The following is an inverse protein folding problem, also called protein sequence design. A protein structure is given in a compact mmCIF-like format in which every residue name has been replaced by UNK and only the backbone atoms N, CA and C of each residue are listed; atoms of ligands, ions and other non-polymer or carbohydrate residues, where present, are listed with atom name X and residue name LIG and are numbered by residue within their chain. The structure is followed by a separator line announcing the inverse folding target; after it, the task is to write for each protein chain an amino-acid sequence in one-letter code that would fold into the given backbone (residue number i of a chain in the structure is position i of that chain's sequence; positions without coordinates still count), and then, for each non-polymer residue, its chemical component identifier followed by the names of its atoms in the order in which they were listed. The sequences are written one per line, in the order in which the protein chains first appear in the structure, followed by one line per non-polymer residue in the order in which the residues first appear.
data_IF_826683898292
#
_entry.id   IF_826683898292
#
_cell.length_a   1.000
_cell.length_b   1.000
_cell.length_c   1.000
_cell.angle_alpha   90.00
_cell.angle_beta   90.00
_cell.angle_gamma   90.00
#
_symmetry.space_group_name_H-M   'P 1'
#
loop_
_entity.id
_entity.type
_entity.pdbx_description
1 polymer ?
#
# COMPACT_ATOMS: atom_id res chain seq x y z
N UNK A 1 21.35 -16.93 3.92
CA UNK A 1 20.12 -16.17 4.32
C UNK A 1 19.10 -15.35 3.83
N UNK A 2 17.81 -16.06 3.46
CA UNK A 2 16.97 -15.90 2.09
C UNK A 2 15.97 -15.37 3.26
N UNK A 3 15.78 -16.08 4.37
CA UNK A 3 14.70 -15.69 5.40
C UNK A 3 14.57 -14.51 5.73
N UNK A 4 15.58 -14.15 5.88
CA UNK A 4 15.51 -12.64 6.34
C UNK A 4 15.45 -11.15 5.73
N UNK A 5 14.91 -11.19 4.74
CA UNK A 5 14.92 -10.38 3.47
C UNK A 5 13.31 -9.72 3.45
N UNK A 6 12.33 -10.87 3.92
CA UNK A 6 11.22 -10.63 4.29
C UNK A 6 11.08 -9.53 5.78
N UNK A 7 11.34 -10.05 6.87
CA UNK A 7 11.19 -9.16 8.18
C UNK A 7 12.05 -8.24 8.19
N UNK A 8 13.32 -7.82 7.65
CA UNK A 8 14.29 -6.63 7.06
C UNK A 8 13.32 -5.31 5.95
N UNK A 9 12.57 -6.03 5.26
CA UNK A 9 11.52 -5.31 4.24
C UNK A 9 10.29 -5.09 5.07
N UNK A 10 9.87 -5.29 6.01
CA UNK A 10 9.01 -5.21 6.92
C UNK A 10 9.21 -3.83 8.12
N UNK A 11 10.47 -4.28 8.85
CA UNK A 11 11.27 -3.44 9.59
C UNK A 11 11.33 -2.00 8.39
N UNK A 12 11.77 -2.26 7.79
CA UNK A 12 12.44 -0.85 6.93
C UNK A 12 10.90 -0.33 6.18
N UNK A 13 9.82 -0.79 6.34
CA UNK A 13 8.55 -0.04 6.01
C UNK A 13 8.32 0.47 7.20
N UNK A 14 8.49 0.24 8.59
CA UNK A 14 8.21 0.41 9.78
C UNK A 14 8.47 1.87 10.20
N UNK A 15 10.26 1.58 9.85
CA UNK A 15 10.99 2.61 10.10
C UNK A 15 10.83 3.96 9.68
N UNK A 16 10.14 3.95 8.01
CA UNK A 16 9.87 5.08 7.34
C UNK A 16 8.22 5.53 7.60
N UNK A 17 7.81 4.76 7.68
CA UNK A 17 6.32 5.26 8.91
C UNK A 17 6.83 5.93 9.80
N UNK A 18 7.57 5.41 10.78
CA UNK A 18 7.76 5.74 12.35
C UNK A 18 8.69 6.89 11.79
N UNK A 19 9.72 7.34 10.84
CA UNK A 19 10.51 8.64 10.86
C UNK A 19 9.53 9.45 9.98
N UNK A 20 8.24 9.09 9.05
CA UNK A 20 7.23 10.43 9.15
C UNK A 20 6.57 10.99 9.90
N UNK A 21 5.79 9.87 11.09
CA UNK A 21 5.32 10.22 12.48
C UNK A 21 5.74 11.26 13.18
N UNK A 22 7.24 10.40 13.57
CA UNK A 22 8.12 11.48 14.49
C UNK A 22 8.24 12.76 14.03
N UNK A 23 8.54 12.92 12.59
CA UNK A 23 8.29 14.62 12.01
C UNK A 23 7.62 15.20 11.94
N UNK A 24 6.51 14.73 11.69
CA UNK A 24 5.08 15.27 11.15
C UNK A 24 4.19 15.77 12.67
N UNK A 25 4.18 14.33 13.78
CA UNK A 25 3.53 14.62 14.77
C UNK A 25 2.19 13.35 14.09
N UNK A 26 1.91 13.69 12.95
CA UNK A 26 0.63 12.53 12.87
C UNK A 26 0.51 10.86 13.04
N UNK A 27 0.58 10.62 14.02
CA UNK A 27 0.70 9.56 14.87
C UNK A 27 -0.71 8.45 14.16
N UNK A 28 -1.89 9.80 14.32
CA UNK A 28 -3.32 8.65 13.65
C UNK A 28 -3.15 8.34 12.42
N UNK A 29 -1.83 8.54 11.72
CA UNK A 29 -1.68 7.58 10.43
C UNK A 29 -1.59 6.40 10.30
N UNK A 30 -1.21 5.55 11.76
CA UNK A 30 -1.28 4.16 11.97
C UNK A 30 -2.42 3.69 11.40
N UNK A 31 -3.58 4.05 12.14
CA UNK A 31 -4.72 3.61 11.20
C UNK A 31 -4.92 3.12 9.85
N UNK A 32 -4.52 3.63 9.21
CA UNK A 32 -3.90 3.41 7.90
C UNK A 32 -3.16 2.89 7.19
N UNK A 33 -2.26 3.05 7.52
CA UNK A 33 -0.71 2.73 7.17
C UNK A 33 -0.09 1.01 7.12
N UNK A 34 -0.98 -0.01 8.45
CA UNK A 34 -0.41 -0.73 8.51
C UNK A 34 -0.46 -1.61 7.14
N UNK A 35 -1.18 -1.54 6.11
CA UNK A 35 -1.51 -1.94 5.04
C UNK A 35 0.05 -2.36 3.94
N UNK A 36 0.39 -0.79 4.71
CA UNK A 36 1.83 -1.09 3.74
C UNK A 36 3.10 -1.67 4.40
N UNK A 37 3.06 -2.21 5.51
CA UNK A 37 3.76 -2.78 6.37
C UNK A 37 3.46 -4.07 6.28
N UNK A 38 2.34 -5.02 6.32
CA UNK A 38 1.91 -6.38 6.31
C UNK A 38 2.10 -6.83 4.42
N UNK A 39 0.82 -6.48 4.13
CA UNK A 39 1.23 -7.07 2.72
C UNK A 39 2.06 -6.35 1.81
N UNK A 40 2.65 -4.73 2.10
CA UNK A 40 3.43 -3.99 1.63
C UNK A 40 4.63 -4.43 1.69
N UNK A 41 5.33 -4.31 2.93
CA UNK A 41 6.58 -5.43 3.32
C UNK A 41 6.88 -6.64 3.08
N UNK A 42 5.52 -7.20 3.08
CA UNK A 42 5.77 -8.72 2.83
C UNK A 42 6.13 -8.67 1.06
N UNK A 43 5.33 -8.35 0.37
CA UNK A 43 5.27 -8.13 -1.07
C UNK A 43 6.79 -7.86 -1.43
N UNK A 44 7.48 -6.73 -0.67
CA UNK A 44 8.68 -6.15 -1.62
C UNK A 44 9.52 -7.00 -0.84
N UNK A 45 9.73 -7.80 0.99
CA UNK A 45 10.39 -8.96 0.51
C UNK A 45 10.42 -9.63 -0.07
N UNK A 46 9.39 -10.66 -1.01
CA UNK A 46 9.25 -11.20 -1.99
C UNK A 46 9.63 -10.74 -3.29
N UNK A 47 9.25 -9.94 -3.46
CA UNK A 47 9.87 -9.11 -4.96
C UNK A 47 11.36 -9.22 -4.90
N UNK A 48 12.29 -8.63 -3.47
CA UNK A 48 13.52 -8.74 -3.53
C UNK A 48 14.34 -10.09 -3.60
N UNK A 49 13.57 -11.38 -3.20
CA UNK A 49 13.33 -12.72 -3.55
C UNK A 49 13.91 -12.97 -4.58
N UNK A 50 12.49 -12.74 -4.89
CA UNK A 50 12.37 -13.01 -6.92
C UNK A 50 13.28 -12.32 -7.62
N UNK A 51 13.79 -11.22 -7.40
CA UNK A 51 14.85 -10.45 -8.14
C UNK A 51 16.31 -11.33 -7.87
N UNK A 52 16.56 -11.48 -6.64
CA UNK A 52 18.10 -12.35 -6.31
C UNK A 52 17.71 -14.10 -6.91
N UNK A 53 16.19 -14.77 -7.20
CA UNK A 53 16.49 -16.10 -7.47
C UNK A 53 16.48 -15.65 -8.71
N UNK A 54 15.95 -15.18 -9.65
CA UNK A 54 15.68 -14.70 -10.81
C UNK A 54 14.36 -15.98 -11.14
N UNK A 55 13.44 -16.01 -10.21
CA UNK A 55 11.89 -16.43 -9.68
C UNK A 55 10.66 -15.51 -10.09
N UNK A 56 10.46 -16.14 -11.73
CA UNK A 56 9.26 -15.12 -12.05
C UNK A 56 8.24 -15.43 -11.63
N UNK A 57 7.68 -16.43 -10.56
CA UNK A 57 6.64 -16.58 -9.58
C UNK A 57 6.89 -15.82 -8.27
N UNK A 58 7.86 -15.76 -7.49
CA UNK A 58 8.02 -14.77 -6.85
C UNK A 58 7.80 -13.57 -6.79
N UNK A 59 8.35 -12.70 -8.18
CA UNK A 59 8.19 -11.50 -8.54
C UNK A 59 7.07 -10.79 -8.78
N UNK A 60 6.04 -12.38 -9.29
CA UNK A 60 4.62 -11.67 -9.75
C UNK A 60 3.74 -11.65 -8.42
N UNK A 61 4.45 -12.58 -7.68
CA UNK A 61 3.13 -12.84 -6.36
C UNK A 61 3.84 -11.48 -5.29
N UNK A 62 5.46 -11.13 -5.37
CA UNK A 62 5.44 -9.73 -4.67
C UNK A 62 4.84 -8.46 -5.06
N UNK A 63 4.76 -7.99 -6.66
CA UNK A 63 3.88 -7.08 -6.78
C UNK A 63 2.20 -6.94 -6.82
N UNK A 64 1.69 -8.38 -7.10
CA UNK A 64 0.41 -8.23 -6.59
C UNK A 64 0.53 -7.71 -5.16
N UNK A 65 1.11 -8.38 -4.83
CA UNK A 65 0.77 -8.13 -2.78
C UNK A 65 1.21 -6.92 -2.42
N UNK A 66 2.05 -6.26 -3.36
CA UNK A 66 2.36 -4.81 -3.63
C UNK A 66 0.93 -3.99 -3.60
N UNK A 67 0.58 -4.17 -4.75
CA UNK A 67 -0.53 -3.34 -5.75
C UNK A 67 -1.52 -3.73 -4.34
N UNK A 68 -2.25 -4.81 -4.14
CA UNK A 68 -3.28 -5.29 -2.73
C UNK A 68 -3.00 -4.08 -2.12
N UNK A 69 -1.46 -4.48 -1.37
CA UNK A 69 -1.51 -3.22 -0.29
C UNK A 69 -1.58 -2.01 -0.54
N UNK A 70 -1.33 -1.31 -1.67
CA UNK A 70 -1.26 0.22 -1.98
C UNK A 70 -2.76 0.16 -2.16
N UNK A 71 -3.84 -0.68 -2.42
CA UNK A 71 -5.27 -0.17 -3.12
C UNK A 71 -5.64 -0.42 -1.37
N UNK A 72 -5.72 -1.45 -0.30
CA UNK A 72 -6.02 -1.40 0.72
C UNK A 72 -5.88 -0.29 1.70
N UNK A 73 -4.72 0.25 1.30
CA UNK A 73 -3.84 1.89 1.71
C UNK A 73 -4.65 3.03 1.11
N UNK A 74 -4.71 2.77 0.36
CA UNK A 74 -5.67 3.83 -0.55
C UNK A 74 -7.16 4.39 -0.11
N UNK A 75 -7.97 2.70 0.48
CA UNK A 75 -9.14 2.27 0.76
C UNK A 75 -9.53 3.30 2.33
N UNK A 76 -8.64 2.24 3.06
CA UNK A 76 -8.26 2.74 4.19
C UNK A 76 -8.21 4.43 4.72
N UNK A 77 -7.04 4.74 3.80
CA UNK A 77 -6.69 6.33 3.95
C UNK A 77 -8.00 7.48 3.55
N UNK A 78 -8.72 6.89 2.83
CA UNK A 78 -9.82 7.77 2.21
C UNK A 78 -10.65 7.62 3.26
N UNK A 79 -11.16 6.45 3.80
CA UNK A 79 -12.05 6.22 4.71
C UNK A 79 -11.84 7.17 6.30
N UNK A 80 -10.54 6.95 6.72
CA UNK A 80 -9.90 7.71 7.63
C UNK A 80 -9.81 8.95 7.67
N UNK A 81 -9.72 9.31 6.44
CA UNK A 81 -9.61 10.95 6.36
C UNK A 81 -10.68 11.58 6.07
N UNK A 82 -11.46 10.76 5.76
CA UNK A 82 -13.16 11.64 5.30
C UNK A 82 -13.62 11.35 6.75
N UNK A 83 -13.98 10.29 6.94
CA UNK A 83 -14.74 9.87 7.91
C UNK A 83 -14.41 10.72 9.43
N UNK A 84 -12.96 10.16 9.81
CA UNK A 84 -13.07 10.24 11.29
C UNK A 84 -12.33 11.86 11.45
N UNK A 85 -11.42 12.51 10.00
CA UNK A 85 -11.51 13.45 10.19
C UNK A 85 -10.42 13.98 11.48
N UNK A 86 -9.75 12.80 11.58
CA UNK A 86 -8.84 12.29 12.61
C UNK A 86 -7.37 13.23 13.10
N UNK A 87 -7.22 14.12 12.47
CA UNK A 87 -6.23 15.02 12.51
C UNK A 87 -6.55 16.23 12.31
N UNK A 88 -6.18 17.05 13.70
CA UNK A 88 -6.44 18.46 13.40
C UNK A 88 -5.51 19.33 13.31
N UNK A 89 -4.63 18.57 12.15
CA UNK A 89 -3.64 19.44 11.25
C UNK A 89 -4.77 18.79 9.86
N UNK A 90 -5.05 20.30 9.29
CA UNK A 90 -5.81 20.54 8.08
C UNK A 90 -5.03 19.74 7.01
N UNK A 91 -5.34 18.60 6.46
CA UNK A 91 -5.20 17.92 5.25
C UNK A 91 -6.18 17.91 4.54
N UNK A 92 -6.18 19.70 4.66
CA UNK A 92 -7.79 19.97 3.60
C UNK A 92 -7.15 19.75 2.11
N UNK A 93 -5.83 19.68 1.45
CA UNK A 93 -5.68 19.43 0.52
C UNK A 93 -5.80 17.74 0.33
N UNK A 94 -5.07 16.97 1.00
CA UNK A 94 -4.27 15.57 0.85
C UNK A 94 -5.87 14.78 0.86
N UNK A 95 -6.90 15.66 2.18
CA UNK A 95 -8.28 14.21 2.25
C UNK A 95 -9.61 15.07 1.22
N UNK A 96 -9.25 16.04 0.86
CA UNK A 96 -9.85 16.88 -0.35
C UNK A 96 -10.02 15.77 -1.50
N UNK A 97 -8.43 15.77 -1.73
CA UNK A 97 -7.62 15.29 -3.02
C UNK A 97 -8.39 13.31 -2.94
N UNK A 98 -7.87 12.67 -1.49
CA UNK A 98 -8.68 11.59 -1.25
C UNK A 98 -9.50 10.55 -2.16
N UNK A 99 -10.58 10.95 -2.27
CA UNK A 99 -11.79 11.23 -2.84
C UNK A 99 -12.07 11.09 -4.38
N UNK A 100 -11.30 11.83 -4.92
CA UNK A 100 -10.86 11.94 -6.34
C UNK A 100 -9.86 10.92 -6.62
N UNK A 101 -9.24 10.66 -5.88
CA UNK A 101 -7.88 9.67 -6.06
C UNK A 101 -8.87 7.85 -6.01
N UNK A 102 -9.28 8.01 -4.81
CA UNK A 102 -9.87 6.60 -4.93
C UNK A 102 -10.79 6.40 -5.79
N UNK A 103 -11.57 7.13 -6.34
CA UNK A 103 -12.43 6.92 -7.52
C UNK A 103 -11.88 6.56 -8.52
N UNK A 104 -10.59 7.19 -9.03
CA UNK A 104 -9.55 6.99 -10.31
C UNK A 104 -8.76 5.70 -9.96
N UNK A 105 -8.46 5.21 -9.00
CA UNK A 105 -8.26 3.84 -8.92
C UNK A 105 -9.43 2.55 -8.39
N UNK A 106 -9.94 3.07 -8.33
CA UNK A 106 -11.38 2.31 -8.31
C UNK A 106 -11.80 2.14 -10.03
N UNK A 107 -11.64 3.37 -10.50
CA UNK A 107 -11.98 3.08 -11.92
C UNK A 107 -10.96 2.58 -12.66
N UNK A 108 -10.07 2.38 -12.60
CA UNK A 108 -8.54 1.99 -13.10
C UNK A 108 -9.03 0.43 -13.10
N UNK A 109 -8.79 -0.42 -11.84
CA UNK A 109 -9.37 -1.20 -11.23
C UNK A 109 -10.31 -2.31 -12.02
N UNK A 110 -11.29 -1.23 -12.06
CA UNK A 110 -12.36 -2.01 -12.70
C UNK A 110 -12.55 -1.82 -14.27
N UNK A 111 -11.50 -0.97 -14.64
CA UNK A 111 -11.01 -1.49 -16.17
C UNK A 111 -10.45 -2.31 -16.81
N UNK A 112 -9.24 -2.44 -15.62
CA UNK A 112 -8.00 -3.38 -15.81
C UNK A 112 -8.68 -5.36 -16.30
N UNK A 113 -9.69 -5.44 -14.65
CA UNK A 113 -10.52 -6.36 -14.46
C UNK A 113 -11.90 -6.32 -15.70
N UNK A 114 -12.37 -5.50 -16.12
CA UNK A 114 -13.31 -5.45 -17.17
C UNK A 114 -12.72 -5.91 -18.63
N UNK A 115 -10.93 -5.18 -19.40
CA UNK A 115 -10.52 -5.72 -19.83
C UNK A 115 -10.24 -7.19 -20.02
N UNK A 116 -9.87 -7.73 -18.75
CA UNK A 116 -9.29 -8.99 -18.37
C UNK A 116 -10.51 -10.46 -18.60
N UNK A 117 -11.55 -9.72 -18.35
CA UNK A 117 -12.77 -10.49 -18.23
C UNK A 117 -12.97 -10.76 -19.84
N UNK A 118 -13.02 -9.43 -21.04
CA UNK A 118 -12.90 -9.78 -22.17
C UNK A 118 -12.27 -10.50 -22.72
N UNK A 119 -10.63 -10.55 -22.52
CA UNK A 119 -9.89 -11.90 -23.12
C UNK A 119 -10.45 -13.49 -22.95
N UNK A 120 -11.02 -13.61 -21.51
CA UNK A 120 -11.40 -14.86 -21.44
C UNK A 120 -12.93 -15.61 -21.59
N UNK A 121 -12.84 -14.86 -22.57
CA UNK A 121 -14.56 -15.40 -23.31
C UNK A 121 -14.24 -14.93 -24.75
#
# INVERSE_FOLDING_TARGET
GTGALIPGAILTVIGLILAYQSSTGDWPSWAFAWPLVAPGGVGLGLFLQGVRNRDSHLLRQGRVLMFVAAIIFMIGFVIFATIFRISDMDYGWFGKAALPVLLIVVGLVLLARSIQRRRSA
#
